data_IF_429008927505
#
_entry.id   IF_429008927505
#
_cell.length_a   1.000
_cell.length_b   1.000
_cell.length_c   1.000
_cell.angle_alpha   90.00
_cell.angle_beta   90.00
_cell.angle_gamma   90.00
#
_symmetry.space_group_name_H-M   'P 1'
#
loop_
_entity.id
_entity.type
_entity.pdbx_description
1 polymer ?
#
# COMPACT_ATOMS: atom_id res chain seq x y z
N UNK A 1 6.57 12.69 -3.44
CA UNK A 1 6.65 11.43 -2.81
C UNK A 1 5.70 10.42 -3.19
N UNK A 2 6.23 9.60 -4.14
CA UNK A 2 5.11 8.44 -4.65
C UNK A 2 4.51 7.74 -3.73
N UNK A 3 3.33 7.75 -3.86
CA UNK A 3 2.19 6.73 -2.65
C UNK A 3 1.48 5.30 -3.59
N UNK A 4 1.17 4.27 -3.30
CA UNK A 4 0.38 3.56 -3.67
C UNK A 4 -0.13 3.00 -2.56
N UNK A 5 -1.71 2.76 -3.45
CA UNK A 5 -2.54 1.96 -2.84
C UNK A 5 -1.56 0.66 -2.55
N UNK A 6 -2.71 -0.23 -1.04
CA UNK A 6 -2.30 -1.53 -0.75
C UNK A 6 -2.27 -2.27 -2.10
N UNK A 7 -3.26 -2.00 -3.00
CA UNK A 7 -3.24 -2.51 -3.86
C UNK A 7 -2.00 -2.91 -5.00
N UNK A 8 -1.68 -1.44 -5.29
CA UNK A 8 -0.44 -1.42 -6.10
C UNK A 8 1.11 -1.62 -5.26
N UNK A 9 0.85 -1.61 -4.22
CA UNK A 9 1.98 -2.02 -3.43
C UNK A 9 1.97 -3.55 -3.63
N UNK A 10 0.97 -4.55 -3.56
CA UNK A 10 1.11 -5.53 -3.42
C UNK A 10 1.14 -6.57 -4.69
N UNK A 11 1.06 -5.76 -6.23
CA UNK A 11 1.25 -5.83 -7.27
C UNK A 11 2.65 -5.68 -7.47
N UNK A 12 3.32 -5.04 -6.24
CA UNK A 12 4.94 -4.09 -7.06
C UNK A 12 5.30 -5.30 -6.24
N UNK A 13 5.01 -6.00 -5.08
CA UNK A 13 5.59 -7.17 -4.65
C UNK A 13 5.32 -8.78 -4.92
N UNK A 14 4.68 -8.57 -6.17
CA UNK A 14 4.55 -10.32 -6.47
C UNK A 14 3.71 -11.10 -5.81
N UNK A 15 2.67 -10.40 -4.90
CA UNK A 15 1.11 -10.94 -4.16
C UNK A 15 0.19 -10.13 -4.51
N UNK A 16 -1.02 -11.03 -3.86
CA UNK A 16 -2.42 -10.50 -3.76
C UNK A 16 -2.43 -9.37 -2.55
N UNK A 17 -3.45 -8.19 -2.80
CA UNK A 17 -3.78 -7.61 -1.58
C UNK A 17 -4.18 -8.00 -0.49
N UNK A 18 -4.68 -9.34 -0.48
CA UNK A 18 -5.51 -9.67 0.76
C UNK A 18 -4.39 -10.27 1.49
N UNK A 19 -3.36 -10.90 0.77
CA UNK A 19 -2.01 -11.63 1.68
C UNK A 19 -1.40 -10.65 1.88
N UNK A 20 -0.93 -9.41 1.13
CA UNK A 20 -0.31 -8.17 1.93
C UNK A 20 -1.09 -8.19 3.39
N UNK A 21 -2.20 -7.59 3.42
CA UNK A 21 -3.46 -6.88 4.48
C UNK A 21 -2.98 -7.82 5.62
N UNK A 22 -2.63 -9.14 5.14
CA UNK A 22 -2.54 -9.81 5.90
C UNK A 22 -1.18 -9.94 6.70
N UNK A 23 -0.20 -9.87 6.02
CA UNK A 23 1.40 -9.78 6.60
C UNK A 23 1.59 -8.95 6.90
N UNK A 24 1.17 -7.58 6.33
CA UNK A 24 1.50 -6.30 6.92
C UNK A 24 0.44 -6.27 8.65
N UNK A 25 -0.92 -7.00 8.88
CA UNK A 25 -0.95 -6.85 9.81
C UNK A 25 -0.42 -7.85 11.17
N UNK A 26 0.37 -8.59 10.81
CA UNK A 26 0.74 -9.92 11.36
C UNK A 26 2.41 -9.45 11.50
N UNK A 27 2.92 -7.97 10.86
CA UNK A 27 4.04 -7.22 11.13
C UNK A 27 3.40 -6.49 12.12
N UNK A 28 2.47 -5.87 12.03
CA UNK A 28 1.94 -4.82 13.14
C UNK A 28 2.36 -3.69 12.18
N UNK A 29 2.56 -3.64 11.32
CA UNK A 29 2.40 -1.72 10.24
C UNK A 29 0.55 -1.65 9.93
N UNK A 30 -0.12 -2.62 10.26
CA UNK A 30 -1.25 -2.49 9.20
C UNK A 30 -2.58 -2.98 11.16
N UNK A 31 -3.62 -1.76 11.20
CA UNK A 31 -4.31 -2.67 12.66
C UNK A 31 -5.60 -3.62 12.19
N UNK A 32 -6.38 -3.72 12.52
CA UNK A 32 -7.83 -4.47 12.50
C UNK A 32 -8.57 -3.77 11.09
N UNK A 33 -8.41 -2.83 11.07
CA UNK A 33 -9.23 -2.13 10.14
C UNK A 33 -8.27 -1.51 8.36
N UNK A 34 -7.20 -2.24 8.32
CA UNK A 34 -6.10 -1.90 7.49
C UNK A 34 -5.38 -0.42 7.62
N UNK A 35 -5.68 0.58 8.38
CA UNK A 35 -5.27 1.60 9.09
C UNK A 35 -3.63 1.40 9.51
N UNK A 36 -2.92 2.78 8.64
CA UNK A 36 -1.23 2.47 9.36
C UNK A 36 -1.18 2.34 10.32
N UNK A 37 -0.31 1.61 11.69
CA UNK A 37 -0.17 2.02 12.49
C UNK A 37 0.79 3.45 12.87
N UNK A 38 0.53 4.34 14.28
CA UNK A 38 0.99 5.06 14.83
C UNK A 38 2.94 4.94 14.26
N UNK A 39 3.62 4.02 14.63
CA UNK A 39 4.99 3.62 14.77
C UNK A 39 5.59 3.55 12.88
N UNK A 40 4.74 2.73 12.39
CA UNK A 40 4.76 3.18 10.41
C UNK A 40 4.31 4.16 9.88
N UNK A 41 3.81 5.24 10.36
CA UNK A 41 3.08 6.27 9.97
C UNK A 41 4.09 7.68 10.23
N UNK A 42 4.81 7.71 11.40
CA UNK A 42 5.37 8.57 12.30
C UNK A 42 7.12 8.30 11.19
N UNK A 43 6.68 6.82 11.48
CA UNK A 43 8.34 6.80 10.57
C UNK A 43 8.33 7.10 9.21
N UNK A 44 7.15 7.37 8.05
CA UNK A 44 7.05 8.20 7.15
C UNK A 44 6.96 6.60 6.09
N UNK A 45 6.09 5.37 6.78
CA UNK A 45 6.61 4.32 5.62
C UNK A 45 4.89 4.05 5.14
N UNK A 46 4.19 4.34 6.07
CA UNK A 46 2.52 4.25 5.34
C UNK A 46 1.93 5.53 6.04
N UNK A 47 1.01 6.46 5.35
CA UNK A 47 0.34 6.98 5.44
C UNK A 47 -1.27 6.73 5.44
N UNK A 48 -1.64 7.64 6.22
CA UNK A 48 -3.33 7.49 6.53
C UNK A 48 -4.19 8.59 5.86
N UNK A 49 -4.77 8.46 4.98
CA UNK A 49 -5.51 9.95 4.22
C UNK A 49 -6.94 9.68 4.45
N UNK A 50 -7.74 10.74 5.00
CA UNK A 50 -9.38 11.03 5.20
C UNK A 50 -9.60 10.41 4.00
N UNK A 51 -10.85 9.80 3.66
CA UNK A 51 -11.73 9.47 2.58
C UNK A 51 -12.80 9.98 2.69
N UNK A 52 -13.97 10.25 2.15
CA UNK A 52 -15.14 10.48 2.28
C UNK A 52 -16.20 9.57 0.92
N UNK A 53 -16.95 8.52 0.99
CA UNK A 53 -17.62 7.91 0.40
C UNK A 53 -19.45 8.61 0.24
N UNK A 54 -19.60 8.91 -0.72
CA UNK A 54 -21.02 9.44 -1.24
C UNK A 54 -22.09 7.87 -1.17
N UNK A 55 -23.04 7.53 -0.48
CA UNK A 55 -23.81 6.38 -0.91
C UNK A 55 -24.87 7.33 -1.63
N UNK A 56 -25.72 6.73 -2.79
CA UNK A 56 -26.19 7.16 -3.37
C UNK A 56 -28.04 6.45 -2.70
N UNK A 57 -28.30 7.03 -1.27
CA UNK A 57 -30.26 6.73 -1.09
C UNK A 57 -29.80 7.15 0.31
N UNK A 58 -28.70 7.07 1.08
CA UNK A 58 -29.18 7.34 2.48
C UNK A 58 -28.44 8.45 3.24
N UNK A 59 -28.50 9.53 2.08
CA UNK A 59 -28.51 10.57 2.95
C UNK A 59 -26.90 11.53 3.94
N UNK A 60 -25.98 10.91 4.10
CA UNK A 60 -24.70 11.33 5.15
C UNK A 60 -23.84 10.85 3.96
N UNK A 61 -21.96 11.59 3.79
CA UNK A 61 -21.41 10.93 3.43
C UNK A 61 -20.39 10.47 4.28
N UNK A 62 -19.77 9.66 4.14
CA UNK A 62 -18.91 8.54 5.41
C UNK A 62 -17.27 8.65 5.50
N UNK A 63 -17.08 9.43 6.15
CA UNK A 63 -15.53 9.59 6.42
C UNK A 63 -15.05 7.90 6.58
N UNK A 64 -13.98 8.04 6.14
CA UNK A 64 -13.14 6.68 6.33
C UNK A 64 -11.27 6.90 5.41
N UNK A 65 -10.56 6.43 6.54
CA UNK A 65 -9.27 6.14 6.38
C UNK A 65 -8.94 5.64 5.43
N UNK A 66 -7.93 6.05 4.63
CA UNK A 66 -7.07 4.74 2.89
C UNK A 66 -6.27 5.23 3.69
N UNK A 67 -5.38 3.91 3.64
CA UNK A 67 -3.60 3.52 3.83
C UNK A 67 -2.87 4.03 2.36
N UNK A 68 -1.90 4.12 2.39
CA UNK A 68 -0.94 4.29 1.22
C UNK A 68 0.63 3.92 1.98
N UNK A 69 1.11 2.87 0.84
CA UNK A 69 2.09 2.87 1.14
C UNK A 69 3.15 3.71 0.48
N UNK A 70 4.31 4.28 1.17
CA UNK A 70 5.33 4.88 0.41
C UNK A 70 6.30 4.25 -0.36
N UNK A 71 7.37 5.14 -1.09
CA UNK A 71 8.30 4.45 -1.60
C UNK A 71 8.93 3.60 -0.07
N UNK A 72 9.68 4.23 0.71
CA UNK A 72 10.23 3.49 2.19
C UNK A 72 9.37 2.55 2.51
N UNK A 73 8.22 2.45 2.56
CA UNK A 73 7.39 1.93 3.35
C UNK A 73 7.54 0.84 2.55
N UNK A 74 7.36 0.21 0.71
CA UNK A 74 7.46 -0.38 -0.27
C UNK A 74 8.51 -1.48 0.12
N UNK A 75 9.78 -0.52 0.02
CA UNK A 75 11.31 -1.23 0.17
C UNK A 75 11.52 -1.65 1.89
N UNK A 76 10.95 -1.10 2.85
CA UNK A 76 10.72 -2.02 4.03
C UNK A 76 10.31 -2.89 4.10
N UNK A 77 8.85 -3.28 3.64
CA UNK A 77 8.08 -4.21 3.45
C UNK A 77 8.61 -5.31 2.22
N UNK A 78 9.32 -4.94 1.38
CA UNK A 78 10.33 -6.41 -0.10
C UNK A 78 11.19 -6.41 1.35
N UNK A 79 12.32 -5.69 1.78
CA UNK A 79 13.56 -6.26 2.77
C UNK A 79 12.95 -7.26 4.17
N UNK A 80 11.61 -7.28 4.71
CA UNK A 80 10.95 -7.96 6.16
C UNK A 80 10.44 -9.12 5.19
N UNK A 81 9.88 -9.38 4.15
CA UNK A 81 9.19 -9.80 3.81
C UNK A 81 9.96 -11.21 2.65
N UNK A 82 11.35 -10.51 2.23
CA UNK A 82 12.25 -11.10 1.46
C UNK A 82 11.94 -11.16 0.18
N UNK A 83 11.35 -10.52 -0.50
CA UNK A 83 10.66 -9.81 -1.72
C UNK A 83 11.40 -9.19 -2.79
N UNK A 84 11.66 -8.83 -3.78
CA UNK A 84 11.89 -8.46 -4.48
C UNK A 84 10.97 -7.35 -5.06
N UNK A 85 11.40 -6.07 -5.14
CA UNK A 85 10.08 -4.82 -5.79
C UNK A 85 10.05 -4.90 -7.26
N UNK A 86 8.99 -5.39 -8.04
CA UNK A 86 8.93 -5.75 -9.47
C UNK A 86 9.13 -4.12 -9.81
N UNK A 87 10.14 -3.45 -10.16
CA UNK A 87 10.25 -2.12 -11.01
C UNK A 87 10.13 -3.29 -12.72
N UNK A 88 9.13 -3.20 -13.49
CA UNK A 88 9.44 -3.62 -14.59
C UNK A 88 10.13 -2.27 -15.17
N UNK A 89 11.34 -2.58 -15.11
CA UNK A 89 12.75 -2.35 -15.90
C UNK A 89 12.74 -3.31 -16.99
N UNK A 90 11.69 -4.35 -17.21
CA UNK A 90 11.92 -4.84 -18.25
C UNK A 90 11.45 -4.04 -19.47
N UNK A 91 11.96 -2.78 -20.16
CA UNK A 91 12.00 -2.36 -21.56
C UNK A 91 13.09 -3.47 -22.20
N UNK A 92 12.48 -4.52 -22.47
CA UNK A 92 13.12 -5.45 -23.23
C UNK A 92 12.13 -4.81 -24.86
N UNK A 93 13.25 -4.45 -25.87
CA UNK A 93 12.66 -3.97 -27.29
C UNK A 93 12.14 -2.42 -26.75
N UNK A 94 13.35 -1.71 -26.91
CA UNK A 94 13.26 0.00 -27.65
C UNK A 94 14.47 0.04 -28.52
N UNK A 95 14.96 -1.21 -29.01
CA UNK A 95 16.26 -1.10 -29.75
C UNK A 95 16.05 -2.16 -30.82
N UNK A 96 14.97 -1.38 -31.80
CA UNK A 96 14.98 -1.90 -33.29
C UNK A 96 13.46 -0.80 -33.65
N UNK A 97 13.85 0.14 -33.97
CA UNK A 97 13.20 0.34 -35.37
C UNK A 97 14.12 1.73 -35.77
#
# INVERSE_FOLDING_TARGET
>A
MTRYTLKQAAALLGTGRTTLCRELREMGMLDSHNLGTRQHTSAGRLIVELRTYEHVGLGQPRPYGKTFVTERGLLYIANRLGRDVVTHREAANDAQA
#
